data_IF_349682699117
#
_entry.id   IF_349682699117
#
_cell.length_a   1.000
_cell.length_b   1.000
_cell.length_c   1.000
_cell.angle_alpha   90.00
_cell.angle_beta   90.00
_cell.angle_gamma   90.00
#
_symmetry.space_group_name_H-M   'P 1'
#
loop_
_entity.id
_entity.type
_entity.pdbx_description
1 polymer ?
#
# COMPACT_ATOMS: atom_id res chain seq x y z
N UNK A 1 -14.29 4.89 10.97
CA UNK A 1 -13.00 5.54 9.99
C UNK A 1 -12.36 4.40 9.44
N UNK A 2 -11.89 3.50 10.66
CA UNK A 2 -10.32 2.72 10.41
C UNK A 2 -11.19 1.62 9.73
N UNK A 3 -12.20 0.87 9.64
CA UNK A 3 -12.61 -0.03 9.34
C UNK A 3 -13.19 0.19 8.02
N UNK A 4 -13.59 1.36 7.48
CA UNK A 4 -14.17 1.88 6.56
C UNK A 4 -13.00 2.23 5.21
N UNK A 5 -11.90 2.52 5.46
CA UNK A 5 -10.42 2.79 4.39
C UNK A 5 -10.30 1.74 4.45
N UNK A 6 -9.85 0.60 5.56
CA UNK A 6 -9.40 -0.59 5.28
C UNK A 6 -10.16 -1.16 4.35
N UNK A 7 -11.53 -1.38 4.71
CA UNK A 7 -12.19 -2.37 3.37
C UNK A 7 -12.38 -1.75 2.18
N UNK A 8 -11.37 -0.86 1.76
CA UNK A 8 -11.64 -0.32 0.54
C UNK A 8 -10.22 -0.57 -0.16
N UNK A 9 -8.65 -1.45 0.79
CA UNK A 9 -7.79 -1.67 -0.22
C UNK A 9 -7.74 -3.11 -0.49
N UNK A 10 -6.72 -3.29 -1.09
CA UNK A 10 -6.82 -5.00 -1.83
C UNK A 10 -6.11 -5.69 -1.14
N UNK A 11 -6.64 -6.76 -0.80
CA UNK A 11 -6.27 -7.74 0.39
C UNK A 11 -4.53 -8.44 0.51
N UNK A 12 -4.04 -8.14 -1.13
CA UNK A 12 -2.94 -8.39 -1.45
C UNK A 12 -1.71 -7.03 -0.65
N UNK A 13 -2.43 -5.98 0.31
CA UNK A 13 -1.75 -4.77 0.41
C UNK A 13 -1.81 -5.12 1.94
N UNK A 14 -0.88 -5.98 2.44
CA UNK A 14 -0.43 -6.58 3.93
C UNK A 14 0.21 -4.86 5.03
N UNK A 15 1.25 -4.11 4.25
CA UNK A 15 1.37 -2.66 4.82
C UNK A 15 0.78 -2.06 5.01
N UNK A 16 1.19 -1.57 6.37
CA UNK A 16 0.68 -0.69 7.25
C UNK A 16 -0.89 -1.10 7.77
N UNK A 17 -1.58 -2.22 7.18
CA UNK A 17 -2.87 -2.74 7.80
C UNK A 17 -2.67 -3.53 9.07
N UNK A 18 -3.72 -3.34 10.33
CA UNK A 18 -3.58 -3.91 11.09
C UNK A 18 -3.74 -5.89 11.23
N UNK A 19 -3.02 -5.92 12.36
CA UNK A 19 -3.00 -8.08 12.04
C UNK A 19 -2.82 -8.28 11.06
N UNK A 20 -2.23 -8.14 9.84
CA UNK A 20 -1.47 -8.26 8.34
C UNK A 20 -0.18 -8.31 8.59
N UNK A 21 0.89 -9.01 7.60
CA UNK A 21 2.17 -9.55 8.34
C UNK A 21 2.61 -9.72 6.25
N UNK A 22 4.20 -9.29 6.51
CA UNK A 22 4.68 -9.97 4.77
C UNK A 22 4.88 -11.29 4.81
N UNK A 23 4.51 -12.20 6.27
CA UNK A 23 4.82 -13.36 5.94
C UNK A 23 4.16 -14.46 5.12
N UNK A 24 2.62 -13.91 4.46
CA UNK A 24 1.52 -14.73 3.73
C UNK A 24 2.14 -14.43 2.29
N UNK A 25 2.61 -13.07 2.30
CA UNK A 25 3.16 -12.50 0.54
C UNK A 25 4.77 -13.36 0.27
N UNK A 26 5.55 -13.24 1.03
CA UNK A 26 6.94 -13.84 1.01
C UNK A 26 6.14 -15.54 0.72
N UNK A 27 5.52 -16.39 1.61
CA UNK A 27 5.44 -17.52 1.21
C UNK A 27 4.34 -18.12 0.71
N UNK A 28 3.59 -16.95 -0.46
CA UNK A 28 3.08 -16.87 -1.08
C UNK A 28 3.88 -17.23 -2.77
N UNK A 29 4.82 -15.88 -2.63
CA UNK A 29 6.08 -15.92 -3.64
C UNK A 29 6.87 -17.20 -3.59
N UNK A 30 6.91 -18.14 -2.64
CA UNK A 30 7.80 -19.18 -2.25
C UNK A 30 6.98 -20.17 -3.15
N UNK A 31 5.82 -19.85 -3.03
CA UNK A 31 5.56 -21.46 -3.87
C UNK A 31 5.02 -20.97 -5.16
N UNK A 32 4.95 -20.04 -5.20
CA UNK A 32 4.63 -19.29 -7.04
C UNK A 32 5.96 -20.13 -7.50
N UNK A 33 7.13 -19.67 -7.19
CA UNK A 33 8.63 -20.22 -7.44
C UNK A 33 8.74 -21.87 -7.60
N UNK A 34 8.44 -22.75 -6.37
CA UNK A 34 8.26 -23.67 -6.45
C UNK A 34 7.30 -24.52 -7.33
N UNK A 35 6.31 -23.70 -7.75
CA UNK A 35 5.53 -24.57 -8.86
C UNK A 35 6.09 -24.09 -10.18
N UNK A 36 6.51 -23.13 -10.17
CA UNK A 36 7.32 -22.91 -11.95
C UNK A 36 7.79 -23.95 -11.92
N UNK A 37 8.90 -24.31 -10.79
CA UNK A 37 9.85 -25.64 -11.26
C UNK A 37 9.38 -26.73 -11.33
N UNK A 38 8.80 -26.92 -10.39
CA UNK A 38 7.35 -28.19 -10.70
C UNK A 38 7.00 -28.59 -12.04
N UNK A 39 6.31 -27.68 -12.79
CA UNK A 39 5.76 -27.11 -13.86
C UNK A 39 7.10 -27.38 -14.96
N UNK A 40 8.11 -27.34 -15.17
CA UNK A 40 8.93 -26.41 -15.85
C UNK A 40 8.41 -25.30 -16.60
N UNK A 41 7.78 -24.28 -15.97
CA UNK A 41 7.03 -23.51 -16.78
C UNK A 41 7.98 -21.95 -16.55
N UNK A 42 8.01 -21.23 -17.19
CA UNK A 42 9.26 -20.02 -16.93
C UNK A 42 8.18 -19.05 -16.50
N UNK A 43 9.33 -18.24 -15.31
CA UNK A 43 8.41 -17.70 -14.38
C UNK A 43 9.85 -16.03 -14.64
N UNK A 44 9.38 -15.18 -14.34
CA UNK A 44 9.50 -14.06 -14.37
C UNK A 44 9.11 -12.95 -12.90
N UNK A 45 10.16 -12.85 -12.24
CA UNK A 45 9.51 -12.09 -11.10
C UNK A 45 10.49 -10.71 -11.18
N UNK A 46 9.62 -9.62 -11.11
CA UNK A 46 9.80 -7.99 -11.19
C UNK A 46 9.83 -7.44 -9.78
N UNK A 47 10.67 -6.66 -8.93
CA UNK A 47 11.06 -6.27 -7.57
C UNK A 47 10.84 -4.66 -8.17
N UNK A 48 9.69 -3.94 -7.74
CA UNK A 48 9.71 -2.39 -7.67
C UNK A 48 9.63 -2.11 -6.37
N UNK A 49 10.70 -0.63 -6.94
CA UNK A 49 10.44 0.07 -5.19
C UNK A 49 10.37 1.51 -5.28
N UNK A 50 10.18 2.15 -4.68
CA UNK A 50 9.81 3.63 -4.92
C UNK A 50 11.28 4.62 -3.88
N UNK A 51 12.09 4.72 -4.68
CA UNK A 51 13.03 5.80 -3.98
C UNK A 51 11.99 6.74 -3.57
N UNK A 52 12.43 6.77 -1.95
CA UNK A 52 11.91 8.21 -1.54
C UNK A 52 10.67 8.34 -1.30
N UNK A 53 9.82 7.44 -1.28
CA UNK A 53 8.25 6.97 -1.59
C UNK A 53 7.60 8.08 -0.90
N UNK A 54 7.93 8.43 0.43
CA UNK A 54 6.96 9.62 0.81
C UNK A 54 7.31 11.34 0.46
N UNK A 55 8.63 11.70 0.41
CA UNK A 55 9.00 13.24 -0.34
C UNK A 55 8.79 12.91 -1.96
N UNK A 56 8.50 11.71 -2.76
CA UNK A 56 8.00 12.22 -4.00
C UNK A 56 6.57 12.27 -4.12
N UNK A 57 5.64 11.78 -3.20
CA UNK A 57 3.91 11.99 -3.14
C UNK A 57 3.89 13.71 -3.67
N UNK A 58 2.79 13.64 -4.94
CA UNK A 58 2.52 14.75 -4.81
C UNK A 58 1.11 15.45 -3.69
N UNK A 59 1.39 15.91 -3.19
CA UNK A 59 0.93 16.56 -1.92
C UNK A 59 -1.16 16.99 -2.38
N UNK A 60 -1.07 17.47 -3.54
CA UNK A 60 -2.34 17.57 -3.96
C UNK A 60 -3.31 16.43 -4.29
N UNK A 61 -2.49 15.32 -4.92
CA UNK A 61 -3.14 14.29 -5.11
C UNK A 61 -3.30 13.64 -4.13
N UNK A 62 -2.51 13.97 -2.70
CA UNK A 62 -2.90 13.06 -1.68
C UNK A 62 -3.81 13.61 -1.06
N UNK A 63 -4.17 14.71 -1.09
CA UNK A 63 -5.47 15.51 -0.38
C UNK A 63 -6.52 15.07 -1.17
N UNK A 64 -6.50 15.08 -2.17
CA UNK A 64 -7.95 14.50 -3.18
C UNK A 64 -8.02 13.25 -2.60
N UNK A 65 -7.21 12.18 -2.62
CA UNK A 65 -7.49 10.76 -2.29
C UNK A 65 -7.80 10.38 -1.11
N UNK A 66 -7.36 10.95 0.12
CA UNK A 66 -7.78 10.80 1.47
C UNK A 66 -8.63 11.06 1.28
N UNK A 67 -9.73 12.28 0.86
CA UNK A 67 -11.15 12.53 0.28
C UNK A 67 -12.00 11.49 -0.37
N UNK A 68 -11.30 11.30 -1.65
CA UNK A 68 -11.79 9.72 -2.48
C UNK A 68 -12.38 8.92 -1.32
N UNK A 69 -11.42 8.45 -0.65
CA UNK A 69 -10.92 7.55 0.80
C UNK A 69 -12.59 7.61 1.25
N UNK A 70 -12.68 8.85 1.51
CA UNK A 70 -14.12 9.23 2.70
C UNK A 70 -13.37 9.82 4.13
N UNK A 71 -12.15 9.93 4.37
CA UNK A 71 -11.49 11.15 4.95
C UNK A 71 -12.17 12.27 5.41
N UNK A 72 -12.85 12.20 6.65
CA UNK A 72 -13.61 13.75 6.43
C UNK A 72 -12.33 15.04 6.32
N UNK A 73 -12.82 15.69 5.73
CA UNK A 73 -12.23 17.15 5.17
C UNK A 73 -11.87 18.00 6.35
N UNK A 74 -12.20 18.05 7.81
CA UNK A 74 -11.46 18.49 8.89
C UNK A 74 -10.60 17.75 9.01
N UNK A 75 -10.61 16.18 8.84
CA UNK A 75 -9.12 15.41 9.44
C UNK A 75 -8.17 15.84 8.37
N UNK A 76 -8.62 15.77 6.81
CA UNK A 76 -7.33 16.44 5.96
C UNK A 76 -7.06 17.66 6.17
N UNK A 77 -7.73 18.52 6.60
CA UNK A 77 -7.25 19.90 6.82
C UNK A 77 -5.93 19.70 8.20
N UNK A 78 -6.54 19.04 8.93
CA UNK A 78 -5.67 18.88 9.69
C UNK A 78 -4.34 18.28 9.81
N UNK A 79 -4.13 17.07 9.26
CA UNK A 79 -3.06 16.40 8.47
C UNK A 79 -2.58 17.73 7.26
N UNK A 80 -2.93 18.56 6.83
CA UNK A 80 -2.41 18.69 5.73
C UNK A 80 -1.57 20.25 6.29
N UNK A 81 -1.87 20.76 7.04
CA UNK A 81 -1.40 21.88 7.89
C UNK A 81 -0.36 21.49 9.07
N UNK A 82 -0.45 20.39 9.29
CA UNK A 82 0.97 19.59 10.02
C UNK A 82 2.74 19.52 9.19
N UNK A 83 1.98 19.49 7.63
CA UNK A 83 2.96 19.67 6.44
C UNK A 83 3.11 21.29 5.72
N UNK A 84 2.07 21.82 6.34
CA UNK A 84 2.40 23.70 5.30
C UNK A 84 3.49 24.16 6.54
N UNK A 85 3.27 23.86 7.69
CA UNK A 85 4.46 24.51 8.67
C UNK A 85 6.20 24.02 8.82
N UNK A 86 6.16 23.58 7.27
CA UNK A 86 7.54 23.02 6.78
C UNK A 86 8.06 24.64 5.89
#
# INVERSE_FOLDING_TARGET
MKDSVDAKFRDQQPGFRKDRSCTDQIATLWIVVEQSIKWNSSLCINFIDYEKAFDSVGWRNLWELLQHYGIPEKIVNIIRNSYDGR
#
